data_IF_240245385220
#
_entry.id   IF_240245385220
#
_cell.length_a   1.000
_cell.length_b   1.000
_cell.length_c   1.000
_cell.angle_alpha   90.00
_cell.angle_beta   90.00
_cell.angle_gamma   90.00
#
_symmetry.space_group_name_H-M   'P 1'
#
loop_
_entity.id
_entity.type
_entity.pdbx_description
1 polymer ?
#
# COMPACT_ATOMS: atom_id res chain seq x y z
N UNK A 1 -86.85 13.45 0.72
CA UNK A 1 -85.24 13.62 0.77
C UNK A 1 -85.22 14.81 1.54
N UNK A 2 -84.68 15.18 2.78
CA UNK A 2 -84.50 16.49 3.72
C UNK A 2 -83.16 17.07 3.14
N UNK A 3 -83.09 18.31 2.81
CA UNK A 3 -81.91 18.84 2.29
C UNK A 3 -80.73 18.83 3.63
N UNK A 4 -81.04 18.27 4.79
CA UNK A 4 -80.08 18.00 5.81
C UNK A 4 -78.98 16.30 5.12
N UNK A 5 -79.78 15.48 4.34
CA UNK A 5 -79.19 14.44 3.84
C UNK A 5 -78.00 14.75 2.82
N UNK A 6 -78.17 15.69 1.84
CA UNK A 6 -77.75 16.34 0.74
C UNK A 6 -76.20 16.86 0.92
N UNK A 7 -76.97 17.37 2.44
CA UNK A 7 -75.67 18.12 2.87
C UNK A 7 -74.23 17.33 3.46
N UNK A 8 -75.12 16.36 4.37
CA UNK A 8 -73.96 15.59 4.82
C UNK A 8 -73.85 14.55 4.24
N UNK A 9 -73.89 14.11 3.07
CA UNK A 9 -73.49 13.21 1.74
C UNK A 9 -72.43 13.92 1.34
N UNK A 10 -72.87 15.46 0.81
CA UNK A 10 -71.63 16.55 0.56
C UNK A 10 -70.13 16.68 1.40
N UNK A 11 -70.75 16.83 2.58
CA UNK A 11 -69.39 16.72 3.46
C UNK A 11 -68.45 15.34 3.71
N UNK A 12 -69.55 14.39 3.57
CA UNK A 12 -68.56 13.03 3.63
C UNK A 12 -67.94 12.59 2.48
N UNK A 13 -68.61 13.23 0.97
CA UNK A 13 -67.65 13.24 0.21
C UNK A 13 -66.58 13.78 0.02
N UNK A 14 -66.59 15.20 0.35
CA UNK A 14 -65.65 15.82 0.45
C UNK A 14 -64.45 15.31 1.54
N UNK A 15 -64.71 14.65 2.77
CA UNK A 15 -63.73 14.14 3.44
C UNK A 15 -62.87 13.13 3.15
N UNK A 16 -63.33 11.87 1.98
CA UNK A 16 -63.27 11.45 1.31
C UNK A 16 -62.03 11.47 0.30
N UNK A 17 -62.45 12.13 -0.40
CA UNK A 17 -61.72 13.21 -1.57
C UNK A 17 -59.98 13.88 -0.81
N UNK A 18 -60.76 14.19 0.45
CA UNK A 18 -59.00 14.93 1.25
C UNK A 18 -58.24 14.10 1.91
N UNK A 19 -58.87 12.76 2.29
CA UNK A 19 -58.28 11.64 2.68
C UNK A 19 -57.50 10.95 2.02
N UNK A 20 -58.13 10.63 0.16
CA UNK A 20 -57.40 10.10 -0.92
C UNK A 20 -56.33 10.77 -0.99
N UNK A 21 -56.29 12.53 -1.26
CA UNK A 21 -54.94 13.29 -1.42
C UNK A 21 -54.34 13.18 -0.24
N UNK A 22 -54.11 12.65 0.93
CA UNK A 22 -53.62 12.76 2.08
C UNK A 22 -52.94 11.41 2.14
N UNK A 23 -53.13 10.30 1.97
CA UNK A 23 -52.85 8.64 1.53
C UNK A 23 -51.91 9.14 0.03
N UNK A 24 -52.40 9.71 -1.03
CA UNK A 24 -51.49 9.20 -2.00
C UNK A 24 -49.67 10.72 -1.93
N UNK A 25 -50.36 11.83 -1.38
CA UNK A 25 -49.24 12.41 -0.34
C UNK A 25 -47.84 11.67 0.33
N UNK A 26 -48.87 10.98 1.15
CA UNK A 26 -47.98 10.09 2.32
C UNK A 26 -47.18 8.79 1.19
N UNK A 27 -47.87 7.70 0.47
CA UNK A 27 -47.47 7.66 -0.39
C UNK A 27 -46.25 7.78 -1.91
N UNK A 28 -46.64 8.85 -1.94
CA UNK A 28 -44.99 9.82 -3.02
C UNK A 28 -43.94 10.34 -2.45
N UNK A 29 -44.22 11.33 -0.43
CA UNK A 29 -43.25 11.56 0.40
C UNK A 29 -42.38 9.57 0.60
N UNK A 30 -43.26 8.69 0.80
CA UNK A 30 -42.42 7.29 1.56
C UNK A 30 -41.43 6.83 0.19
N UNK A 31 -42.55 6.65 -0.88
CA UNK A 31 -41.51 6.05 -2.32
C UNK A 31 -40.04 7.08 -2.41
N UNK A 32 -40.26 8.96 -2.54
CA UNK A 32 -39.25 9.44 -2.48
C UNK A 32 -38.63 9.48 -1.78
N UNK A 33 -38.42 9.32 -0.54
CA UNK A 33 -38.01 9.37 0.93
C UNK A 33 -37.09 7.81 0.55
N UNK A 34 -37.85 6.41 0.58
CA UNK A 34 -36.92 5.12 0.13
C UNK A 34 -35.92 5.43 -1.22
N UNK A 35 -36.82 6.28 -2.10
CA UNK A 35 -35.66 6.69 -3.24
C UNK A 35 -34.37 7.33 -3.07
N UNK A 36 -34.56 8.32 -2.31
CA UNK A 36 -33.35 9.27 -1.75
C UNK A 36 -32.60 8.03 -0.65
N UNK A 37 -33.07 7.00 -0.34
CA UNK A 37 -32.06 6.48 1.02
C UNK A 37 -31.37 5.54 0.05
N UNK A 38 -31.91 4.76 -0.91
CA UNK A 38 -31.58 4.00 -2.16
C UNK A 38 -30.32 4.50 -2.81
N UNK A 39 -30.47 5.63 -3.36
CA UNK A 39 -30.00 6.21 -3.89
C UNK A 39 -28.24 7.03 -2.87
N UNK A 40 -28.53 7.22 -1.90
CA UNK A 40 -27.58 7.37 -0.97
C UNK A 40 -26.58 6.16 -0.72
N UNK A 41 -27.24 5.15 -0.49
CA UNK A 41 -26.53 4.07 -0.07
C UNK A 41 -25.99 3.39 -1.49
N UNK A 42 -26.40 3.13 -2.63
CA UNK A 42 -25.85 3.22 -3.81
C UNK A 42 -24.62 4.35 -4.41
N UNK A 43 -24.83 5.44 -3.71
CA UNK A 43 -23.57 6.37 -4.29
C UNK A 43 -21.99 5.64 -2.96
N UNK A 44 -22.87 5.10 -1.82
CA UNK A 44 -22.02 4.73 -1.23
C UNK A 44 -21.33 3.27 -1.16
N UNK A 45 -21.88 2.55 -1.80
CA UNK A 45 -21.56 0.92 -2.81
C UNK A 45 -20.81 1.10 -3.92
N UNK A 46 -20.94 2.53 -4.45
CA UNK A 46 -20.25 2.63 -5.57
C UNK A 46 -18.74 3.17 -5.63
N UNK A 47 -18.60 4.01 -4.46
CA UNK A 47 -17.06 4.21 -3.34
C UNK A 47 -16.87 3.29 -3.16
N UNK A 48 -17.21 2.27 -2.22
CA UNK A 48 -16.54 1.30 -1.61
C UNK A 48 -16.11 0.62 -3.03
N UNK A 49 -16.85 0.06 -3.87
CA UNK A 49 -16.45 -0.20 -5.24
C UNK A 49 -15.45 0.12 -5.87
N UNK A 50 -15.41 1.21 -5.88
CA UNK A 50 -14.25 1.77 -6.75
C UNK A 50 -12.53 1.70 -5.80
N UNK A 51 -13.20 2.01 -4.21
CA UNK A 51 -11.93 1.90 -2.89
C UNK A 51 -11.47 0.10 -3.50
N UNK A 52 -11.88 -0.78 -3.21
CA UNK A 52 -12.02 -1.99 -3.96
C UNK A 52 -11.11 -1.95 -5.05
N UNK A 53 -11.31 -1.68 -6.34
CA UNK A 53 -10.81 -1.26 -7.56
C UNK A 53 -9.59 -0.81 -7.34
N UNK A 54 -9.58 0.22 -7.04
CA UNK A 54 -8.31 1.18 -6.79
C UNK A 54 -6.91 0.02 -5.87
N UNK A 55 -7.18 -0.91 -4.61
CA UNK A 55 -6.62 -1.34 -3.89
C UNK A 55 -6.47 -2.77 -4.71
N UNK A 56 -7.00 -3.21 -5.22
CA UNK A 56 -6.57 -4.14 -6.35
C UNK A 56 -5.51 -3.95 -7.26
N UNK A 57 -5.89 -3.27 -8.18
CA UNK A 57 -5.09 -2.46 -8.99
C UNK A 57 -3.18 -2.32 -8.84
N UNK A 58 -3.47 -1.72 -7.38
CA UNK A 58 -2.38 -2.13 -6.62
C UNK A 58 -1.91 -2.71 -6.21
N UNK A 59 -2.59 -3.79 -5.84
CA UNK A 59 -1.76 -5.09 -5.62
C UNK A 59 -1.39 -6.05 -6.56
N UNK A 60 -2.11 -5.74 -8.08
CA UNK A 60 -2.14 -6.33 -8.96
C UNK A 60 0.08 -5.91 -9.64
N UNK A 61 -0.19 -4.25 -9.43
CA UNK A 61 0.67 -3.69 -9.86
C UNK A 61 2.26 -4.39 -8.87
N UNK A 62 2.06 -4.57 -7.84
CA UNK A 62 3.24 -5.15 -7.17
C UNK A 62 3.37 -6.25 -7.10
N UNK A 63 2.26 -7.22 -7.71
CA UNK A 63 3.09 -8.79 -7.88
C UNK A 63 3.29 -8.56 -8.90
N UNK A 64 3.16 -7.51 -9.91
CA UNK A 64 3.75 -7.58 -11.36
C UNK A 64 5.68 -7.20 -11.08
N UNK A 65 5.35 -6.19 -9.87
CA UNK A 65 7.26 -5.87 -9.61
C UNK A 65 7.31 -7.28 -9.52
N UNK A 66 6.88 -7.72 -8.54
CA UNK A 66 7.72 -8.92 -7.77
C UNK A 66 7.72 -10.41 -9.05
N UNK A 67 7.42 -9.90 -10.03
CA UNK A 67 7.84 -11.38 -11.16
C UNK A 67 8.27 -10.56 -11.56
N UNK A 68 8.67 -9.62 -12.07
CA UNK A 68 9.70 -8.77 -12.56
C UNK A 68 11.03 -8.79 -11.76
N UNK A 69 11.05 -8.81 -10.44
CA UNK A 69 12.39 -9.05 -9.67
C UNK A 69 13.06 -10.74 -9.87
N UNK A 70 12.10 -11.23 -9.48
CA UNK A 70 11.72 -12.98 -9.79
C UNK A 70 12.62 -13.35 -10.97
N UNK A 71 11.85 -12.77 -12.41
CA UNK A 71 12.28 -13.32 -13.55
C UNK A 71 13.78 -12.47 -13.90
N UNK A 72 14.52 -11.30 -13.41
CA UNK A 72 15.46 -11.02 -13.40
C UNK A 72 16.50 -11.78 -12.72
N UNK A 73 16.28 -12.40 -11.40
CA UNK A 73 17.05 -13.00 -10.94
C UNK A 73 17.70 -14.09 -11.34
N UNK A 74 16.04 -15.04 -11.77
CA UNK A 74 16.43 -16.26 -12.23
C UNK A 74 17.25 -16.35 -13.54
N UNK A 75 17.07 -14.59 -15.10
CA UNK A 75 18.17 -14.66 -15.91
C UNK A 75 19.39 -14.42 -15.14
N UNK A 76 19.57 -13.91 -14.70
CA UNK A 76 20.61 -13.26 -13.95
C UNK A 76 21.94 -14.88 -13.53
N UNK A 77 21.57 -15.83 -12.55
CA UNK A 77 21.72 -16.80 -12.12
C UNK A 77 21.62 -18.00 -13.33
N UNK A 78 21.14 -18.05 -14.58
CA UNK A 78 21.01 -18.63 -15.71
C UNK A 78 22.55 -17.89 -16.51
N UNK A 79 22.67 -16.91 -16.52
CA UNK A 79 23.89 -16.49 -17.65
C UNK A 79 25.23 -16.44 -16.67
N UNK A 80 25.39 -16.76 -15.68
CA UNK A 80 26.18 -16.48 -14.66
C UNK A 80 26.48 -18.19 -14.31
N UNK A 81 25.76 -19.25 -14.81
CA UNK A 81 25.78 -21.01 -14.69
C UNK A 81 26.15 -20.96 -16.35
N UNK A 82 25.96 -20.44 -17.15
CA UNK A 82 25.93 -20.28 -18.69
C UNK A 82 27.61 -20.03 -18.83
N UNK A 83 28.19 -19.09 -18.49
CA UNK A 83 29.09 -18.34 -18.02
C UNK A 83 30.60 -19.25 -17.40
N UNK A 84 30.09 -19.49 -16.39
CA UNK A 84 31.24 -20.50 -15.38
C UNK A 84 30.82 -22.16 -16.41
N UNK A 85 30.14 -22.34 -16.87
CA UNK A 85 30.12 -23.31 -17.66
C UNK A 85 31.33 -23.78 -18.92
N UNK A 86 31.46 -22.52 -19.41
CA UNK A 86 31.72 -21.89 -20.82
C UNK A 86 33.66 -22.20 -20.45
N UNK A 87 33.67 -21.07 -19.27
CA UNK A 87 34.97 -21.14 -18.74
C UNK A 87 35.28 -22.42 -18.18
N UNK A 88 35.04 -23.20 -17.92
CA UNK A 88 35.04 -24.42 -17.21
C UNK A 88 35.85 -25.60 -18.29
N UNK A 89 34.94 -25.72 -19.17
CA UNK A 89 35.16 -26.67 -19.90
C UNK A 89 36.64 -26.29 -21.21
N UNK A 90 36.56 -24.23 -20.91
CA UNK A 90 37.60 -24.10 -21.59
C UNK A 90 39.20 -24.12 -20.75
N UNK A 91 38.92 -24.75 -19.74
CA UNK A 91 39.83 -24.64 -18.44
C UNK A 91 40.30 -23.64 -18.07
N UNK A 92 39.89 -23.10 -17.98
CA UNK A 92 40.14 -21.25 -17.56
C UNK A 92 39.25 -21.04 -15.44
N UNK A 93 40.27 -21.95 -15.08
CA UNK A 93 39.41 -21.77 -13.78
C UNK A 93 40.33 -20.81 -12.96
N UNK A 94 41.34 -19.76 -13.04
CA UNK A 94 41.55 -18.73 -12.51
C UNK A 94 40.80 -17.86 -12.80
N UNK A 95 40.11 -17.36 -13.91
CA UNK A 95 38.84 -16.76 -14.61
C UNK A 95 37.37 -16.99 -13.67
N UNK A 96 37.42 -18.40 -13.55
CA UNK A 96 36.01 -18.44 -12.92
C UNK A 96 36.55 -18.34 -11.33
N UNK A 97 37.36 -18.18 -10.73
CA UNK A 97 38.00 -17.72 -9.10
C UNK A 97 37.23 -16.51 -9.05
N UNK A 98 38.18 -15.45 -10.17
CA UNK A 98 38.24 -14.27 -10.18
C UNK A 98 36.91 -13.91 -10.34
N UNK A 99 36.02 -14.24 -11.28
CA UNK A 99 34.85 -14.16 -10.97
C UNK A 99 33.44 -14.51 -9.95
N UNK A 100 34.18 -15.76 -9.73
CA UNK A 100 32.64 -15.88 -8.13
C UNK A 100 33.87 -15.13 -6.40
N UNK A 101 34.57 -14.55 -7.46
CA UNK A 101 35.48 -13.65 -6.11
C UNK A 101 34.96 -12.35 -5.92
N UNK A 102 34.28 -11.91 -7.08
CA UNK A 102 33.91 -10.73 -7.04
C UNK A 102 32.55 -10.30 -6.18
N UNK A 103 32.38 -9.44 -5.33
CA UNK A 103 31.22 -8.89 -4.99
C UNK A 103 30.59 -8.33 -5.86
N UNK A 104 31.02 -8.30 -6.91
CA UNK A 104 30.08 -7.13 -8.54
C UNK A 104 28.59 -7.66 -8.33
N UNK A 105 28.19 -9.07 -8.50
CA UNK A 105 27.52 -9.85 -8.75
C UNK A 105 26.16 -9.07 -7.89
N UNK A 106 26.82 -9.39 -6.21
CA UNK A 106 25.91 -9.22 -5.40
C UNK A 106 25.36 -7.46 -5.51
N UNK A 107 26.13 -7.01 -5.36
CA UNK A 107 25.73 -5.23 -5.51
C UNK A 107 25.40 -5.15 -6.60
N UNK A 108 25.30 -5.30 -7.82
CA UNK A 108 24.39 -5.11 -9.01
C UNK A 108 23.47 -5.55 -8.76
N UNK A 109 22.84 -6.70 -8.09
CA UNK A 109 21.34 -7.33 -7.53
C UNK A 109 20.99 -6.49 -6.73
N UNK A 110 22.18 -6.04 -5.82
CA UNK A 110 21.46 -5.28 -4.73
C UNK A 110 20.73 -3.80 -5.36
N UNK A 111 21.58 -3.78 -6.05
CA UNK A 111 20.65 -2.26 -6.87
C UNK A 111 19.81 -2.36 -7.79
N UNK A 112 19.71 -3.20 -8.51
CA UNK A 112 18.56 -3.34 -8.80
C UNK A 112 17.10 -3.94 -8.11
N UNK A 113 17.52 -4.65 -7.50
CA UNK A 113 16.88 -5.01 -5.95
C UNK A 113 16.30 -3.47 -5.59
N UNK A 114 16.99 -2.23 -4.96
CA UNK A 114 16.59 -1.49 -4.38
C UNK A 114 15.39 -0.58 -5.43
N UNK A 115 16.10 -0.11 -6.56
CA UNK A 115 14.87 0.41 -7.42
C UNK A 115 13.65 0.10 -7.36
N UNK A 116 13.71 -1.33 -7.17
CA UNK A 116 11.86 -2.17 -7.28
C UNK A 116 11.38 -1.93 -6.59
N UNK A 117 12.39 -2.29 -5.19
CA UNK A 117 11.71 -2.36 -4.27
C UNK A 117 11.36 -0.77 -3.47
N UNK A 118 12.19 0.29 -2.93
CA UNK A 118 11.30 1.57 -3.68
C UNK A 118 9.88 1.95 -4.41
N UNK A 119 9.81 1.61 -5.30
CA UNK A 119 8.64 2.21 -5.82
C UNK A 119 7.74 1.41 -5.01
N UNK A 120 7.91 -0.23 -5.13
CA UNK A 120 7.06 -0.69 -4.92
C UNK A 120 6.40 -0.61 -3.61
N UNK A 121 7.52 -0.36 -2.48
CA UNK A 121 6.99 -0.43 -1.17
C UNK A 121 6.48 0.95 -1.08
N UNK A 122 6.92 1.92 -1.74
CA UNK A 122 5.67 3.60 -1.35
C UNK A 122 4.79 3.54 -2.16
N UNK A 123 4.22 2.14 -3.47
CA UNK A 123 2.93 2.64 -3.65
C UNK A 123 2.16 1.79 -3.00
N UNK A 124 2.63 0.93 -2.21
CA UNK A 124 1.72 0.11 -1.33
C UNK A 124 1.51 1.35 0.37
N UNK A 125 2.09 2.06 0.84
CA UNK A 125 2.55 2.82 1.95
C UNK A 125 3.16 4.20 1.21
N UNK A 126 2.39 4.87 0.72
CA UNK A 126 2.78 6.23 0.20
C UNK A 126 2.76 7.34 1.33
N UNK A 127 2.15 6.89 2.30
CA UNK A 127 2.54 7.95 3.45
C UNK A 127 3.70 7.22 4.65
N UNK A 128 4.15 6.63 4.09
CA UNK A 128 5.73 6.05 5.26
C UNK A 128 6.63 6.82 5.69
N UNK A 129 7.04 7.87 4.34
CA UNK A 129 8.02 8.88 4.81
C UNK A 129 7.36 9.79 5.93
N UNK A 130 6.25 10.22 5.76
CA UNK A 130 5.65 11.32 6.29
C UNK A 130 5.18 10.93 8.33
N UNK A 131 4.98 9.09 8.07
CA UNK A 131 5.04 8.41 9.07
C UNK A 131 5.92 8.50 9.77
N UNK A 132 7.17 8.70 8.89
CA UNK A 132 8.45 7.99 9.87
C UNK A 132 8.83 9.37 10.21
N UNK A 133 8.95 10.45 9.46
CA UNK A 133 8.82 11.90 10.26
C UNK A 133 7.95 12.48 11.07
N UNK A 134 7.16 12.00 11.39
CA UNK A 134 5.97 12.38 12.43
C UNK A 134 6.63 11.56 13.95
N UNK A 135 7.62 10.63 13.53
CA UNK A 135 8.24 9.90 14.83
C UNK A 135 9.84 10.50 15.15
N UNK A 136 10.48 11.78 14.07
CA UNK A 136 11.98 12.01 14.51
C UNK A 136 11.72 13.77 15.05
N UNK A 137 12.46 13.82 15.82
CA UNK A 137 12.47 15.36 16.21
C UNK A 137 12.75 16.25 14.81
N UNK A 138 11.93 17.58 14.79
CA UNK A 138 11.43 18.33 13.41
C UNK A 138 12.67 18.65 13.03
N UNK A 139 13.70 18.80 13.35
CA UNK A 139 15.37 19.31 12.76
C UNK A 139 15.79 18.46 11.83
N UNK A 140 15.76 17.11 12.51
CA UNK A 140 15.93 15.53 11.93
C UNK A 140 15.28 14.97 11.04
N UNK A 141 14.04 15.46 10.66
CA UNK A 141 13.43 14.61 9.40
C UNK A 141 14.03 14.36 7.94
N UNK A 142 13.71 13.82 7.23
CA UNK A 142 14.08 13.65 5.78
C UNK A 142 13.16 14.23 5.44
N UNK A 143 14.22 15.20 4.99
CA UNK A 143 13.54 16.41 3.85
C UNK A 143 14.01 16.42 2.24
N UNK A 144 14.95 15.72 1.88
CA UNK A 144 15.79 15.40 0.60
C UNK A 144 15.73 14.17 -0.10
N UNK A 145 14.15 13.63 -0.51
CA UNK A 145 13.76 12.09 -0.98
C UNK A 145 13.81 12.98 -2.51
N UNK A 146 14.29 11.92 -3.55
CA UNK A 146 13.60 12.18 -5.00
C UNK A 146 12.63 11.21 -4.72
N UNK A 147 11.59 11.69 -5.51
CA UNK A 147 10.32 11.25 -5.41
C UNK A 147 9.98 9.74 -6.01
N UNK A 148 9.82 9.05 -5.29
CA UNK A 148 9.63 7.16 -5.55
C UNK A 148 11.20 6.73 -5.03
N UNK A 149 12.23 7.09 -4.29
CA UNK A 149 13.27 6.81 -3.86
C UNK A 149 13.65 6.73 -2.47
N UNK A 150 13.66 5.83 -1.78
CA UNK A 150 13.97 5.38 0.24
C UNK A 150 16.09 5.61 0.40
N UNK A 151 16.16 6.34 1.14
CA UNK A 151 17.54 5.87 1.43
C UNK A 151 17.72 4.63 2.05
N UNK A 152 18.83 4.30 2.27
CA UNK A 152 19.12 2.98 3.18
C UNK A 152 18.90 2.79 4.56
N UNK A 153 18.31 4.08 5.28
CA UNK A 153 17.88 4.24 6.30
C UNK A 153 16.22 3.79 6.41
N UNK A 154 15.37 4.70 5.38
CA UNK A 154 14.49 4.20 5.07
C UNK A 154 13.89 3.07 4.91
N UNK A 155 15.08 2.24 3.63
CA UNK A 155 14.52 0.82 3.51
C UNK A 155 14.87 -0.11 5.18
N UNK A 156 15.66 0.62 5.41
CA UNK A 156 16.11 -0.59 6.64
C UNK A 156 14.74 -0.50 7.78
N UNK A 157 13.94 0.11 7.61
CA UNK A 157 12.55 1.03 8.37
C UNK A 157 11.67 0.20 7.46
N UNK A 158 11.54 0.10 6.15
CA UNK A 158 10.55 -0.54 5.36
C UNK A 158 10.71 -1.55 5.90
N UNK A 159 12.08 -2.91 5.71
CA UNK A 159 11.71 -3.93 5.81
C UNK A 159 11.53 -4.35 6.96
N UNK A 160 11.72 -3.29 8.38
CA UNK A 160 10.69 -4.03 9.99
C UNK A 160 9.38 -3.51 9.89
N UNK A 161 8.82 -2.50 8.98
CA UNK A 161 7.90 -2.24 8.79
C UNK A 161 6.71 -3.66 8.30
N UNK A 162 7.50 -4.46 7.25
CA UNK A 162 7.19 -5.48 6.63
C UNK A 162 6.94 -7.00 7.62
N UNK A 163 7.87 -6.56 8.88
CA UNK A 163 7.82 -7.41 10.00
C UNK A 163 9.27 -8.31 9.64
N UNK A 164 10.42 -8.20 8.83
CA UNK A 164 11.67 -7.84 8.91
C UNK A 164 12.64 -7.65 9.67
N UNK A 165 12.65 -8.50 11.17
CA UNK A 165 13.16 -7.22 12.37
C UNK A 165 14.25 -8.39 12.50
N UNK A 166 15.09 -9.35 11.87
CA UNK A 166 16.57 -9.61 11.68
C UNK A 166 18.02 -8.82 11.06
N UNK A 167 18.60 -8.67 11.54
CA UNK A 167 19.37 -7.60 11.52
C UNK A 167 20.59 -8.51 10.02
N UNK A 168 20.69 -9.19 10.23
CA UNK A 168 21.32 -10.43 9.24
C UNK A 168 20.86 -10.65 7.52
N UNK A 169 19.49 -10.93 8.00
CA UNK A 169 18.82 -10.94 6.66
C UNK A 169 18.14 -9.35 6.20
N UNK A 170 17.98 -8.60 6.61
CA UNK A 170 18.20 -6.90 6.24
C UNK A 170 19.36 -6.88 5.77
N UNK A 171 20.71 -7.13 6.34
CA UNK A 171 21.91 -6.84 5.63
C UNK A 171 21.88 -7.98 4.31
N UNK A 172 21.28 -8.67 4.30
CA UNK A 172 21.45 -9.53 3.32
C UNK A 172 20.89 -8.84 2.19
N UNK A 173 19.61 -8.78 2.13
CA UNK A 173 18.57 -8.24 1.09
C UNK A 173 19.18 -6.76 1.00
N UNK A 174 19.36 -6.03 1.55
CA UNK A 174 20.14 -4.56 1.14
C UNK A 174 21.43 -4.88 0.37
N UNK A 175 22.43 -6.25 0.24
CA UNK A 175 23.99 -6.23 0.40
C UNK A 175 24.93 -5.16 0.79
N UNK A 176 23.92 -5.49 1.85
CA UNK A 176 24.85 -4.22 3.20
C UNK A 176 25.73 -5.06 4.35
N UNK A 177 26.96 -4.86 4.65
CA UNK A 177 27.41 -5.92 6.05
C UNK A 177 26.26 -5.30 7.32
N UNK A 178 26.50 -6.40 8.02
CA UNK A 178 25.42 -6.11 9.34
C UNK A 178 25.53 -5.32 10.37
N UNK A 179 27.29 -4.67 10.57
CA UNK A 179 27.83 -3.52 11.39
C UNK A 179 27.11 -2.47 10.63
N UNK A 180 26.97 -1.92 9.34
CA UNK A 180 26.09 -0.98 8.41
C UNK A 180 24.79 -0.77 9.29
N UNK A 181 23.86 -2.04 8.84
CA UNK A 181 22.28 -1.45 9.56
C UNK A 181 22.46 -1.48 11.45
N UNK A 182 23.29 -2.53 12.14
CA UNK A 182 23.38 -1.47 13.67
C UNK A 182 23.58 -0.06 13.08
N UNK A 183 24.60 0.46 12.59
CA UNK A 183 24.89 1.79 12.14
C UNK A 183 23.83 2.93 11.85
N UNK A 184 23.28 2.04 10.70
CA UNK A 184 22.02 3.18 10.48
C UNK A 184 20.60 2.82 11.38
N UNK A 185 20.51 1.99 12.19
CA UNK A 185 19.65 1.53 12.96
C UNK A 185 19.97 2.40 14.04
N UNK A 186 20.87 2.72 14.84
CA UNK A 186 21.51 3.53 15.85
C UNK A 186 21.21 4.73 15.69
N UNK A 187 21.97 5.31 14.52
CA UNK A 187 21.46 6.75 13.82
C UNK A 187 20.24 7.10 13.57
N UNK A 188 19.42 6.45 13.34
CA UNK A 188 17.87 6.38 12.96
C UNK A 188 17.48 6.91 14.28
N UNK A 189 17.05 5.62 15.34
CA UNK A 189 16.56 5.62 17.15
C UNK A 189 17.50 7.26 17.39
N UNK A 190 18.64 7.62 17.04
CA UNK A 190 19.24 8.60 17.76
C UNK A 190 18.33 10.17 17.29
N UNK A 191 17.61 10.23 16.30
CA UNK A 191 17.07 11.08 15.60
C UNK A 191 15.73 10.67 16.03
N UNK A 192 15.30 9.81 16.87
CA UNK A 192 13.50 9.82 17.15
C UNK A 192 13.58 11.00 18.44
N UNK A 193 12.18 11.23 18.49
CA UNK A 193 11.70 11.68 19.67
C UNK A 193 11.09 10.87 21.20
N UNK A 194 10.64 9.71 20.63
CA UNK A 194 10.75 8.63 21.67
C UNK A 194 11.90 7.25 21.15
N UNK A 195 12.83 7.26 21.59
CA UNK A 195 13.79 6.31 21.41
C UNK A 195 14.10 5.02 21.76
N UNK A 196 12.81 4.38 22.82
CA UNK A 196 13.15 3.35 23.73
C UNK A 196 11.33 2.45 22.48
N UNK A 197 10.58 3.67 22.09
CA UNK A 197 9.63 2.82 21.67
C UNK A 197 9.33 3.36 20.40
N UNK A 198 10.05 3.85 19.96
CA UNK A 198 10.82 4.05 18.26
C UNK A 198 10.03 2.96 17.10
N UNK A 199 10.14 1.51 17.75
CA UNK A 199 10.59 0.22 16.71
C UNK A 199 9.21 0.09 16.95
N UNK A 200 8.23 -0.05 18.21
CA UNK A 200 7.13 -0.31 18.25
C UNK A 200 6.09 0.86 17.73
N UNK A 201 6.49 2.52 17.12
CA UNK A 201 5.53 3.27 16.73
C UNK A 201 5.65 2.79 15.35
N UNK A 202 6.72 2.04 14.77
CA UNK A 202 6.86 2.05 13.49
C UNK A 202 6.04 0.33 12.59
N UNK A 203 5.77 -0.29 13.54
CA UNK A 203 5.09 -1.75 13.16
C UNK A 203 4.07 -1.28 12.62
N UNK A 204 3.26 -2.01 11.58
CA UNK A 204 1.42 -2.06 10.85
C UNK A 204 0.57 -2.23 12.03
N UNK A 205 -0.38 -1.13 12.58
CA UNK A 205 -1.23 -1.56 13.68
C UNK A 205 -1.61 -3.04 13.28
N UNK A 206 -1.96 -4.17 13.52
CA UNK A 206 -2.64 -4.48 13.48
C UNK A 206 -4.07 -5.11 14.08
#
# INVERSE_FOLDING_TARGET
MSIFSISLNLVQASALGAAIIVLAALIIWSVVHQRRQTAALRTRLNACEAEIITLRDLHHESVHYLLRIQSGYANSINDMRKQILHKLTSGKTTEIRRLLASQNIIEEQSEQFTGVFDRMFLNLYPTFVNEINELLLHDKRFCDLNEGELNHELRILALRRLGIEDSSTIASTLGLAVNTIYTYTNRTRSRAIDRESFYQHLAVAN
#
